data_IF_184551482269
#
_entry.id   IF_184551482269
#
_cell.length_a   1.000
_cell.length_b   1.000
_cell.length_c   1.000
_cell.angle_alpha   90.00
_cell.angle_beta   90.00
_cell.angle_gamma   90.00
#
_symmetry.space_group_name_H-M   'P 1'
#
loop_
_entity.id
_entity.type
_entity.pdbx_description
1 polymer ?
#
# COMPACT_ATOMS: atom_id res chain seq x y z
N UNK A 1 29.37 14.83 5.00
CA UNK A 1 28.80 13.87 4.04
C UNK A 1 27.66 14.08 3.43
N UNK A 2 27.66 13.44 1.76
CA UNK A 2 26.62 13.90 0.73
C UNK A 2 25.29 12.94 1.54
N UNK A 3 24.81 11.77 2.30
CA UNK A 3 23.88 11.56 2.94
C UNK A 3 24.36 10.99 4.54
N UNK A 4 23.39 11.16 4.90
CA UNK A 4 23.32 10.60 6.84
C UNK A 4 22.17 9.82 6.62
N UNK A 5 22.96 8.58 7.44
CA UNK A 5 21.64 7.43 7.62
C UNK A 5 21.36 7.51 9.62
N UNK A 6 19.96 6.80 9.44
CA UNK A 6 20.07 6.33 10.66
C UNK A 6 20.51 5.24 11.06
N UNK A 7 20.82 4.95 11.99
CA UNK A 7 21.94 3.88 12.96
C UNK A 7 21.41 3.41 13.58
N UNK A 8 20.47 2.15 13.88
CA UNK A 8 19.76 1.27 15.21
C UNK A 8 21.40 0.37 15.66
N UNK A 9 21.21 0.08 17.32
CA UNK A 9 21.80 -0.65 17.74
C UNK A 9 20.88 -2.25 17.62
N UNK A 10 21.60 -3.24 16.88
CA UNK A 10 21.52 -4.20 16.55
C UNK A 10 20.67 -5.41 17.71
N UNK A 11 19.47 -5.98 18.08
CA UNK A 11 19.16 -7.17 18.80
C UNK A 11 19.28 -8.34 19.09
N UNK A 12 19.63 -8.69 17.69
CA UNK A 12 19.57 -9.94 17.02
C UNK A 12 20.29 -9.97 15.47
N UNK A 13 20.98 -11.10 14.81
CA UNK A 13 21.68 -11.10 13.55
C UNK A 13 20.52 -11.39 12.61
N UNK A 14 19.82 -10.47 11.81
CA UNK A 14 18.69 -10.11 10.60
C UNK A 14 19.28 -10.26 8.91
N UNK A 15 18.85 -10.88 8.40
CA UNK A 15 19.15 -10.99 7.04
C UNK A 15 17.89 -10.46 6.20
N UNK A 16 17.43 -9.63 7.14
CA UNK A 16 16.15 -8.58 6.32
C UNK A 16 16.56 -7.07 6.61
N UNK A 17 18.16 -7.10 7.02
CA UNK A 17 18.01 -5.33 7.68
C UNK A 17 19.52 -5.14 6.49
N UNK A 18 19.61 -3.80 6.45
CA UNK A 18 20.70 -3.53 5.90
C UNK A 18 22.12 -2.99 7.10
N UNK A 19 23.37 -3.32 7.04
CA UNK A 19 24.24 -2.87 8.66
C UNK A 19 25.32 -2.15 8.06
N UNK A 20 25.22 -0.76 8.84
CA UNK A 20 25.97 0.19 8.62
C UNK A 20 27.88 0.12 9.77
N UNK A 21 28.86 -0.05 9.04
CA UNK A 21 29.59 -0.31 9.96
C UNK A 21 30.41 1.26 10.24
N UNK A 22 30.58 1.78 11.43
CA UNK A 22 30.91 3.50 11.64
C UNK A 22 31.86 3.52 12.11
N UNK A 23 32.35 4.37 11.10
CA UNK A 23 34.10 4.94 11.72
C UNK A 23 34.00 5.77 13.26
N UNK A 24 34.96 5.60 13.86
CA UNK A 24 35.17 6.93 15.04
C UNK A 24 35.05 8.40 15.17
N UNK A 25 35.16 8.59 14.33
CA UNK A 25 34.96 10.11 13.91
C UNK A 25 33.13 10.52 13.34
N UNK A 26 32.12 9.33 13.33
CA UNK A 26 30.83 9.45 12.77
C UNK A 26 30.51 9.37 11.51
N UNK A 27 31.42 8.97 10.58
CA UNK A 27 31.09 8.23 9.16
C UNK A 27 31.41 7.07 9.38
N UNK A 28 30.22 6.79 8.10
CA UNK A 28 30.05 5.35 7.68
C UNK A 28 31.32 4.73 6.89
N UNK A 29 32.18 3.58 7.38
CA UNK A 29 33.19 2.83 6.86
C UNK A 29 32.26 1.84 5.92
N UNK A 30 32.02 1.47 6.25
CA UNK A 30 31.36 0.33 5.14
C UNK A 30 29.79 0.09 5.50
N UNK A 31 28.91 0.02 4.51
CA UNK A 31 27.51 -0.48 4.57
C UNK A 31 27.56 -1.60 3.54
N UNK A 32 26.50 -2.80 3.83
CA UNK A 32 26.21 -4.01 3.79
C UNK A 32 24.35 -4.18 3.66
N UNK A 33 24.05 -3.73 2.73
CA UNK A 33 22.18 -4.76 2.50
C UNK A 33 22.16 -5.69 2.04
N UNK A 34 21.45 -6.30 3.74
CA UNK A 34 20.53 -7.55 3.55
C UNK A 34 21.90 -8.78 3.71
N UNK A 35 22.75 -9.00 4.47
CA UNK A 35 23.99 -10.18 4.36
C UNK A 35 23.25 -10.89 4.92
N UNK A 36 23.86 -12.30 4.41
CA UNK A 36 23.25 -13.39 5.25
C UNK A 36 23.02 -13.43 6.59
N UNK A 37 22.51 -14.27 7.58
CA UNK A 37 22.54 -14.49 9.01
C UNK A 37 24.11 -14.49 9.64
N UNK A 38 24.75 -15.73 9.43
CA UNK A 38 26.17 -15.35 9.77
C UNK A 38 26.73 -14.72 9.59
N UNK A 39 26.78 -13.79 8.59
CA UNK A 39 27.67 -12.48 8.27
C UNK A 39 27.26 -11.31 8.95
N UNK A 40 26.05 -11.22 9.27
CA UNK A 40 25.30 -10.14 10.04
C UNK A 40 26.16 -10.75 10.87
N UNK A 41 26.12 -11.73 12.36
CA UNK A 41 26.34 -12.15 13.35
C UNK A 41 27.94 -11.58 13.35
N UNK A 42 28.99 -11.35 12.24
CA UNK A 42 30.62 -11.11 12.03
C UNK A 42 29.96 -9.62 12.33
N UNK A 43 29.11 -8.99 11.62
CA UNK A 43 29.04 -7.63 11.34
C UNK A 43 28.56 -6.76 12.85
N UNK A 44 27.81 -7.56 13.36
CA UNK A 44 27.56 -7.37 14.90
C UNK A 44 28.94 -7.27 15.46
N UNK A 45 29.17 -8.06 15.78
CA UNK A 45 30.45 -8.14 16.22
C UNK A 45 31.53 -7.05 16.39
N UNK A 46 31.60 -6.89 14.89
CA UNK A 46 32.58 -5.37 14.25
C UNK A 46 31.67 -4.04 14.96
N UNK A 47 30.78 -3.85 15.44
CA UNK A 47 30.26 -2.86 16.30
C UNK A 47 29.44 -2.50 15.24
N UNK A 48 28.70 -3.10 14.46
CA UNK A 48 27.78 -2.76 13.25
C UNK A 48 26.58 -2.07 13.35
N UNK A 49 25.90 -1.32 13.56
CA UNK A 49 24.26 -1.05 13.44
C UNK A 49 23.68 -1.04 12.21
N UNK A 50 22.11 -1.00 12.39
CA UNK A 50 21.01 -1.56 11.53
C UNK A 50 20.95 -0.26 10.93
N UNK A 51 20.63 -0.77 9.37
CA UNK A 51 20.54 0.89 8.76
C UNK A 51 18.82 1.15 9.16
N UNK A 52 18.33 2.22 10.06
CA UNK A 52 17.20 2.60 10.07
C UNK A 52 16.06 3.09 9.14
N UNK A 53 16.63 3.20 7.54
CA UNK A 53 15.90 3.36 6.23
C UNK A 53 15.65 4.45 6.45
N UNK A 54 15.81 5.50 7.28
CA UNK A 54 16.03 7.22 7.53
C UNK A 54 16.97 7.86 6.77
N UNK A 55 16.89 8.50 5.87
CA UNK A 55 17.73 9.44 4.92
C UNK A 55 18.08 10.77 5.26
N UNK A 56 18.82 11.62 5.75
CA UNK A 56 18.88 12.80 5.68
C UNK A 56 19.91 13.15 4.41
N UNK A 57 19.55 13.84 3.37
CA UNK A 57 20.28 14.39 2.26
C UNK A 57 20.07 16.10 1.56
N UNK A 58 20.97 16.39 1.08
CA UNK A 58 20.59 17.81 -0.30
C UNK A 58 19.58 17.29 -0.94
N UNK A 59 18.68 18.19 -1.16
CA UNK A 59 17.35 18.06 -2.78
C UNK A 59 18.54 17.74 -3.42
N UNK A 60 19.94 18.73 -3.75
CA UNK A 60 20.83 18.80 -5.01
C UNK A 60 21.17 17.16 -5.51
N UNK A 61 22.08 16.87 -4.14
CA UNK A 61 22.00 15.82 -4.45
C UNK A 61 21.12 14.84 -5.10
N UNK A 62 19.81 14.48 -4.59
CA UNK A 62 19.21 13.69 -5.46
C UNK A 62 18.40 13.85 -6.43
N UNK A 63 18.37 15.10 -6.46
CA UNK A 63 18.45 15.41 -8.30
C UNK A 63 19.55 14.91 -9.34
N UNK A 64 20.58 15.29 -8.81
CA UNK A 64 21.62 14.99 -9.34
C UNK A 64 21.64 13.16 -9.81
N UNK A 65 21.50 12.67 -8.85
CA UNK A 65 21.01 11.36 -8.87
C UNK A 65 20.15 10.77 -10.12
N UNK A 66 18.81 11.03 -10.11
CA UNK A 66 17.76 11.33 -10.75
C UNK A 66 18.45 11.24 -12.01
N UNK A 67 19.13 12.62 -12.78
CA UNK A 67 19.42 13.10 -13.92
C UNK A 67 20.25 12.35 -14.74
N UNK A 68 20.82 10.99 -13.95
CA UNK A 68 21.57 10.14 -14.35
C UNK A 68 21.00 9.43 -15.04
N UNK A 69 19.26 9.16 -14.92
CA UNK A 69 18.66 8.03 -15.28
C UNK A 69 17.64 8.72 -16.58
N UNK A 70 17.15 10.56 -16.41
CA UNK A 70 16.53 11.02 -17.55
C UNK A 70 17.02 12.21 -16.92
N UNK A 71 16.81 12.75 -18.37
CA UNK A 71 16.50 14.50 -18.52
C UNK A 71 15.36 14.48 -18.01
N UNK A 72 14.87 15.67 -17.30
CA UNK A 72 13.77 16.04 -16.76
C UNK A 72 13.85 17.38 -16.06
N UNK A 73 13.54 18.42 -16.38
CA UNK A 73 13.08 19.93 -15.65
C UNK A 73 12.15 20.25 -15.06
N UNK A 74 10.48 19.14 -15.34
CA UNK A 74 9.64 19.07 -14.07
C UNK A 74 9.29 17.80 -13.75
N UNK A 75 8.45 17.83 -12.82
CA UNK A 75 8.29 16.09 -12.13
C UNK A 75 7.21 15.95 -12.93
N UNK A 76 6.47 16.34 -13.92
CA UNK A 76 5.59 15.87 -15.18
C UNK A 76 6.31 14.89 -15.89
N UNK A 77 7.52 15.31 -16.41
CA UNK A 77 8.72 14.73 -17.20
C UNK A 77 8.94 13.91 -16.87
N UNK A 78 9.58 13.90 -15.73
CA UNK A 78 10.08 12.59 -14.82
C UNK A 78 9.26 11.40 -14.76
N UNK A 79 8.26 11.85 -14.17
CA UNK A 79 6.71 11.19 -13.95
C UNK A 79 6.40 9.98 -15.16
N UNK A 80 6.46 11.09 -16.48
CA UNK A 80 6.00 10.24 -17.68
C UNK A 80 7.04 9.23 -18.13
N UNK A 81 8.41 8.91 -17.41
CA UNK A 81 9.24 8.35 -18.18
C UNK A 81 9.33 7.25 -17.01
N UNK A 82 8.51 7.11 -15.89
CA UNK A 82 8.81 6.52 -14.40
C UNK A 82 8.57 4.93 -15.02
N UNK A 83 7.85 4.60 -16.04
CA UNK A 83 7.85 3.32 -16.21
C UNK A 83 9.39 2.69 -16.78
N UNK A 84 10.12 3.57 -17.73
CA UNK A 84 11.68 3.41 -18.15
C UNK A 84 12.85 3.15 -16.86
N UNK A 85 12.28 3.62 -15.54
CA UNK A 85 12.91 3.64 -15.03
C UNK A 85 13.63 2.04 -14.26
N UNK A 86 14.97 1.80 -13.16
CA UNK A 86 15.33 0.32 -13.16
C UNK A 86 14.38 0.35 -11.33
N UNK A 87 13.92 -0.45 -11.48
CA UNK A 87 13.53 -0.84 -10.43
C UNK A 87 14.71 -1.62 -9.64
N UNK A 88 15.30 -0.62 -8.45
CA UNK A 88 15.85 -1.05 -7.94
C UNK A 88 15.87 -0.16 -6.33
N UNK A 89 16.35 -0.46 -5.05
CA UNK A 89 15.99 -0.02 -4.19
C UNK A 89 16.99 1.22 -3.87
N UNK A 90 17.02 2.33 -2.72
CA UNK A 90 17.82 3.27 -2.89
C UNK A 90 19.13 2.44 -1.79
N UNK A 91 18.85 1.33 -1.33
CA UNK A 91 20.03 1.19 -0.25
C UNK A 91 21.24 0.59 -1.46
N UNK A 92 20.66 -0.22 -2.53
CA UNK A 92 21.89 -0.81 -3.39
C UNK A 92 22.36 0.01 -4.60
N UNK A 93 21.19 1.27 -4.90
CA UNK A 93 21.40 1.98 -5.94
C UNK A 93 22.61 2.90 -5.35
N UNK A 94 22.26 3.71 -4.26
CA UNK A 94 22.74 4.83 -3.90
C UNK A 94 23.72 4.74 -2.52
N UNK A 95 23.19 3.50 -1.25
CA UNK A 95 24.01 4.14 -0.14
C UNK A 95 24.86 2.97 -0.35
N UNK A 96 25.02 2.10 -1.43
CA UNK A 96 26.33 1.05 -1.05
C UNK A 96 27.02 1.92 -2.18
N UNK A 97 27.15 2.55 -2.89
CA UNK A 97 28.13 2.96 -4.04
C UNK A 97 28.14 4.60 -3.32
N UNK A 98 28.35 5.40 -2.23
CA UNK A 98 27.99 6.56 -2.00
C UNK A 98 29.25 6.49 -0.85
N UNK A 99 30.13 7.44 -1.36
CA UNK A 99 31.20 7.55 -0.55
C UNK A 99 31.60 8.39 0.52
N UNK A 100 30.75 9.27 0.79
CA UNK A 100 30.40 10.48 1.72
C UNK A 100 29.25 10.29 2.63
N UNK A 101 29.54 9.48 3.26
CA UNK A 101 28.23 9.14 4.24
C UNK A 101 28.60 9.18 5.49
N UNK A 102 27.46 9.72 6.87
CA UNK A 102 27.43 9.73 7.93
C UNK A 102 26.55 8.95 8.73
N UNK A 103 27.08 9.30 9.96
CA UNK A 103 25.32 8.21 10.56
C UNK A 103 25.38 9.23 12.07
N UNK A 104 24.11 9.06 12.50
CA UNK A 104 23.74 9.27 13.73
C UNK A 104 22.58 8.23 14.23
N UNK A 105 23.40 7.77 15.41
CA UNK A 105 22.56 6.89 16.27
C UNK A 105 21.63 7.09 16.93
N UNK A 106 20.76 6.29 16.54
CA UNK A 106 19.37 6.35 17.17
C UNK A 106 19.07 5.10 18.65
N UNK A 107 18.76 6.03 19.58
CA UNK A 107 18.75 5.35 20.91
C UNK A 107 17.23 4.97 21.53
N UNK A 108 16.42 5.60 20.79
CA UNK A 108 15.24 5.31 20.87
C UNK A 108 14.46 3.72 20.48
N UNK A 109 13.04 3.41 21.25
CA UNK A 109 12.35 2.48 20.33
C UNK A 109 12.67 2.53 18.63
N UNK A 110 13.11 1.16 18.14
CA UNK A 110 12.98 0.85 16.46
C UNK A 110 12.50 -0.47 16.70
N UNK A 111 11.62 -0.88 15.71
CA UNK A 111 11.11 -2.19 15.30
C UNK A 111 10.81 -1.72 13.64
N UNK A 112 11.12 -2.91 12.66
CA UNK A 112 10.64 -2.73 11.70
C UNK A 112 9.21 -3.82 11.70
N UNK A 113 8.22 -3.38 11.57
CA UNK A 113 6.99 -3.56 11.43
C UNK A 113 6.63 -4.49 10.12
N UNK A 114 7.71 -5.52 9.56
CA UNK A 114 7.41 -6.05 8.50
C UNK A 114 6.83 -7.51 8.20
N UNK A 115 6.47 -7.85 9.69
CA UNK A 115 6.06 -9.52 9.42
C UNK A 115 4.67 -9.09 10.40
N UNK A 116 3.75 -10.32 10.68
CA UNK A 116 2.91 -10.41 11.31
C UNK A 116 3.27 -10.37 12.65
N UNK A 117 4.53 -11.37 13.08
CA UNK A 117 4.61 -11.68 14.53
C UNK A 117 5.58 -10.42 15.14
N UNK A 118 6.39 -9.51 14.33
CA UNK A 118 6.53 -8.45 14.69
C UNK A 118 5.55 -7.43 15.00
N UNK A 119 4.52 -7.12 14.02
CA UNK A 119 2.97 -6.62 14.47
C UNK A 119 2.22 -6.53 15.86
N UNK A 120 2.55 -8.06 16.07
CA UNK A 120 1.50 -8.24 17.24
C UNK A 120 2.09 -8.01 18.74
N UNK A 121 3.75 -7.97 19.13
CA UNK A 121 4.36 -7.42 19.67
C UNK A 121 3.96 -6.18 20.17
N UNK A 122 3.94 -5.09 19.25
CA UNK A 122 3.05 -3.58 19.13
C UNK A 122 2.24 -3.43 19.22
N UNK A 123 0.95 -4.34 19.42
CA UNK A 123 -0.99 -4.25 19.46
C UNK A 123 -0.83 -3.75 20.79
N UNK A 124 -1.42 -2.89 21.20
CA UNK A 124 -2.18 -2.51 22.42
C UNK A 124 -3.17 -3.68 22.67
N UNK A 125 -4.18 -4.59 21.71
CA UNK A 125 -4.84 -5.93 22.16
C UNK A 125 -4.80 -6.89 20.96
N UNK A 126 -5.17 -8.41 21.82
CA UNK A 126 -5.25 -8.87 21.08
C UNK A 126 -6.07 -9.35 20.21
N UNK A 127 -7.32 -8.73 19.67
CA UNK A 127 -8.15 -8.23 18.82
C UNK A 127 -9.00 -7.33 18.48
N UNK A 128 -8.93 -6.90 17.48
CA UNK A 128 -9.29 -5.68 16.50
C UNK A 128 -10.43 -5.97 15.93
N UNK A 129 -11.05 -5.07 15.91
CA UNK A 129 -12.95 -5.76 14.86
C UNK A 129 -13.87 -6.54 15.51
N UNK A 130 -14.53 -6.89 15.19
CA UNK A 130 -15.82 -7.91 15.17
C UNK A 130 -15.17 -9.15 15.56
N UNK A 131 -14.51 -9.24 16.62
CA UNK A 131 -14.08 -10.66 17.29
C UNK A 131 -14.36 -11.19 18.52
N UNK A 132 -14.62 -12.37 18.77
CA UNK A 132 -14.80 -13.16 19.80
C UNK A 132 -13.85 -14.15 20.13
N UNK A 133 -12.72 -13.64 20.89
CA UNK A 133 -11.34 -14.09 20.81
C UNK A 133 -11.66 -15.44 22.50
N UNK A 134 -11.57 -16.43 22.53
CA UNK A 134 -11.66 -17.07 23.79
C UNK A 134 -10.43 -17.10 24.96
N UNK A 135 -11.36 -17.53 26.26
CA UNK A 135 -9.82 -17.20 27.18
C UNK A 135 -8.94 -18.41 27.03
N UNK A 136 -9.18 -19.25 25.91
CA UNK A 136 -8.31 -21.12 25.93
C UNK A 136 -7.14 -20.38 25.21
N UNK A 137 -7.58 -19.35 24.85
CA UNK A 137 -6.54 -18.73 23.70
C UNK A 137 -5.27 -18.08 23.92
N UNK A 138 -4.32 -18.86 23.97
CA UNK A 138 -2.60 -17.98 24.34
C UNK A 138 -1.99 -17.48 23.67
N UNK A 139 -1.45 -16.27 23.63
CA UNK A 139 -0.44 -15.62 22.27
C UNK A 139 -1.28 -15.32 21.12
N UNK A 140 -2.38 -15.55 20.99
CA UNK A 140 -3.11 -15.44 19.80
C UNK A 140 -3.33 -14.01 19.16
N UNK A 141 -3.43 -13.31 18.24
CA UNK A 141 -3.85 -11.98 18.15
C UNK A 141 -5.08 -12.20 16.88
N UNK A 142 -5.59 -11.47 16.48
CA UNK A 142 -6.88 -11.28 15.76
C UNK A 142 -6.81 -10.19 15.25
N UNK A 143 -6.57 -9.81 14.12
CA UNK A 143 -7.05 -8.63 13.10
C UNK A 143 -8.31 -8.61 12.37
N UNK A 144 -9.17 -7.98 12.38
CA UNK A 144 -10.41 -8.77 11.54
C UNK A 144 -11.22 -6.82 10.98
N UNK A 145 -10.86 -6.49 10.02
CA UNK A 145 -11.40 -5.46 9.35
C UNK A 145 -12.26 -5.78 8.36
N UNK A 146 -12.74 -7.32 8.40
CA UNK A 146 -14.17 -7.21 7.67
C UNK A 146 -15.53 -6.69 8.61
N UNK A 147 -16.58 -6.39 8.06
CA UNK A 147 -17.89 -6.62 8.35
C UNK A 147 -18.69 -7.82 9.11
N UNK A 148 -17.86 -8.73 9.14
CA UNK A 148 -18.42 -9.99 9.38
C UNK A 148 -17.58 -10.58 10.85
N UNK A 149 -18.05 -11.36 11.68
CA UNK A 149 -17.58 -11.52 13.24
C UNK A 149 -16.89 -12.33 13.01
N UNK A 150 -14.90 -12.54 13.81
CA UNK A 150 -14.30 -13.64 13.33
C UNK A 150 -13.89 -14.29 14.79
N UNK A 151 -14.63 -15.67 15.31
CA UNK A 151 -14.45 -16.37 16.65
C UNK A 151 -13.39 -17.17 16.43
N UNK A 152 -12.61 -17.50 17.66
CA UNK A 152 -11.46 -18.02 17.77
C UNK A 152 -11.28 -18.87 19.17
N UNK A 153 -11.24 -20.08 18.86
CA UNK A 153 -11.33 -20.60 20.15
C UNK A 153 -9.94 -21.74 20.39
N UNK A 154 -9.61 -21.77 21.30
CA UNK A 154 -8.63 -22.85 21.76
C UNK A 154 -7.08 -22.81 20.78
N UNK A 155 -7.02 -21.79 19.79
CA UNK A 155 -5.76 -21.74 19.36
C UNK A 155 -4.61 -20.76 19.78
N UNK A 156 -3.32 -21.21 20.25
CA UNK A 156 -1.89 -20.51 20.54
C UNK A 156 -1.62 -20.48 19.52
N UNK A 157 -0.28 -19.20 19.85
CA UNK A 157 0.45 -18.74 19.16
C UNK A 157 0.02 -18.37 17.51
N UNK A 158 -0.85 -18.17 17.24
CA UNK A 158 -1.45 -17.55 16.03
C UNK A 158 -1.38 -16.36 15.92
N UNK A 159 -1.47 -15.81 14.50
CA UNK A 159 -2.18 -14.72 14.06
C UNK A 159 -3.22 -14.84 13.44
N UNK A 160 -4.53 -14.62 13.10
CA UNK A 160 -5.91 -14.64 12.27
C UNK A 160 -6.27 -13.07 11.40
N UNK A 161 -5.54 -13.10 10.68
CA UNK A 161 -5.66 -12.04 9.81
C UNK A 161 -7.21 -11.65 8.74
N UNK A 162 -7.91 -11.03 8.91
CA UNK A 162 -8.86 -11.02 8.27
C UNK A 162 -9.36 -9.76 7.33
N UNK A 163 -9.09 -9.78 6.19
CA UNK A 163 -9.75 -8.49 5.29
C UNK A 163 -9.87 -8.30 4.18
N UNK A 164 -10.94 -7.66 3.48
CA UNK A 164 -11.24 -8.00 2.05
C UNK A 164 -10.50 -8.74 1.12
N UNK A 165 -9.18 -8.44 1.05
CA UNK A 165 -8.02 -8.76 0.27
C UNK A 165 -8.45 -10.60 0.58
N UNK A 166 -8.34 -11.01 1.94
CA UNK A 166 -8.39 -12.28 1.91
C UNK A 166 -7.73 -12.92 3.84
N UNK A 167 -8.15 -14.19 3.59
CA UNK A 167 -8.03 -14.70 5.44
C UNK A 167 -6.80 -14.93 5.66
N UNK A 168 -5.83 -14.56 6.46
CA UNK A 168 -5.02 -15.03 6.95
C UNK A 168 -4.82 -16.13 8.01
N UNK A 169 -4.47 -17.54 8.57
CA UNK A 169 -4.51 -17.75 9.56
C UNK A 169 -3.07 -18.71 10.04
N UNK A 170 -2.17 -18.72 10.27
CA UNK A 170 -0.89 -18.78 10.56
C UNK A 170 -0.55 -19.18 12.14
N UNK A 171 -0.10 -19.93 12.39
CA UNK A 171 1.43 -19.59 13.34
C UNK A 171 2.21 -18.38 13.56
N UNK A 172 2.55 -18.29 14.02
CA UNK A 172 3.28 -16.49 14.73
C UNK A 172 4.73 -16.52 13.62
N UNK A 173 5.48 -17.65 14.14
CA UNK A 173 6.80 -17.60 13.51
C UNK A 173 6.89 -18.44 11.53
N UNK A 174 5.86 -18.64 11.28
CA UNK A 174 5.75 -19.44 10.10
C UNK A 174 4.74 -18.10 9.07
N UNK A 175 4.03 -17.16 10.08
CA UNK A 175 3.73 -15.89 9.10
C UNK A 175 4.83 -14.90 8.41
N UNK A 176 6.18 -14.94 8.91
CA UNK A 176 7.68 -14.79 8.32
C UNK A 176 7.60 -15.01 6.92
N UNK A 177 7.06 -16.00 6.68
CA UNK A 177 6.85 -16.80 5.28
C UNK A 177 6.22 -16.77 4.57
N UNK A 178 5.05 -15.83 4.52
CA UNK A 178 3.62 -16.34 4.15
C UNK A 178 3.94 -15.35 2.12
N UNK A 179 5.03 -14.82 1.78
CA UNK A 179 5.20 -14.05 0.43
C UNK A 179 5.30 -15.43 -0.51
N UNK A 180 6.16 -16.12 -0.59
CA UNK A 180 5.92 -17.08 -2.45
C UNK A 180 4.01 -18.17 -2.00
N UNK A 181 3.37 -17.76 -0.67
CA UNK A 181 2.06 -18.46 -0.91
C UNK A 181 1.41 -17.39 -0.63
N UNK A 182 0.93 -16.03 -0.83
CA UNK A 182 -0.07 -14.69 -1.28
C UNK A 182 0.34 -14.51 -2.90
N UNK A 183 2.13 -14.67 -3.08
CA UNK A 183 2.34 -14.59 -4.85
C UNK A 183 1.41 -15.18 -5.62
N UNK A 184 0.75 -16.78 -5.27
CA UNK A 184 -0.22 -17.56 -6.00
C UNK A 184 -1.21 -16.76 -6.40
N UNK A 185 -1.82 -16.15 -5.24
CA UNK A 185 -3.06 -15.57 -5.46
C UNK A 185 -3.29 -14.50 -6.45
N UNK A 186 -3.69 -14.75 -7.65
CA UNK A 186 -4.16 -13.64 -8.80
C UNK A 186 -5.57 -13.51 -8.23
N UNK A 187 -5.43 -12.10 -7.77
CA UNK A 187 -6.79 -11.23 -6.91
C UNK A 187 -6.77 -9.97 -7.65
N UNK A 188 -7.65 -9.36 -8.05
CA UNK A 188 -7.51 -7.62 -7.88
C UNK A 188 -7.91 -7.28 -5.99
N UNK A 189 -6.97 -6.32 -6.26
CA UNK A 189 -7.53 -5.50 -4.74
C UNK A 189 -8.58 -5.10 -4.59
N UNK A 190 -9.49 -5.94 -3.03
CA UNK A 190 -10.52 -5.92 -2.42
C UNK A 190 -10.98 -4.70 -1.69
N UNK A 191 -10.51 -3.79 -1.62
CA UNK A 191 -9.95 -2.44 -0.66
C UNK A 191 -8.98 -1.62 -1.37
N UNK A 192 -9.32 -0.80 -1.65
CA UNK A 192 -8.50 0.85 -1.83
C UNK A 192 -8.69 2.26 -1.29
N UNK A 193 -8.13 2.79 -0.10
CA UNK A 193 -8.02 3.96 -0.21
C UNK A 193 -7.44 5.19 -1.51
N UNK A 194 -7.87 6.06 -1.53
CA UNK A 194 -7.86 6.53 -2.50
C UNK A 194 -7.86 7.95 -1.64
N UNK A 195 -7.38 9.36 -3.01
CA UNK A 195 -6.98 10.96 -2.25
C UNK A 195 -8.92 11.21 -2.23
N UNK A 196 -9.56 11.02 -2.93
CA UNK A 196 -11.11 10.93 -2.90
C UNK A 196 -11.79 10.50 -1.85
N UNK A 197 -11.28 9.45 -1.08
CA UNK A 197 -12.20 8.67 -0.61
C UNK A 197 -11.54 7.01 -0.17
N UNK A 198 -12.28 6.26 -0.34
CA UNK A 198 -12.31 4.32 -0.61
C UNK A 198 -13.13 3.83 -1.50
N UNK A 199 -12.83 3.04 -1.70
CA UNK A 199 -13.87 1.82 -2.34
C UNK A 199 -13.32 0.27 -1.92
N UNK A 200 -14.23 -0.44 -1.72
CA UNK A 200 -14.81 -2.09 -1.36
C UNK A 200 -15.18 -2.95 -2.70
N UNK A 201 -14.72 -4.07 -2.92
CA UNK A 201 -15.35 -4.81 -4.19
C UNK A 201 -16.01 -5.60 -3.67
N UNK A 202 -17.58 -5.88 -3.88
CA UNK A 202 -18.45 -6.83 -3.25
C UNK A 202 -18.42 -7.54 -3.96
N UNK A 203 -18.08 -7.64 -5.10
CA UNK A 203 -18.74 -9.17 -5.76
C UNK A 203 -17.70 -8.79 -7.32
N UNK A 204 -17.52 -10.07 -8.05
CA UNK A 204 -16.97 -10.14 -9.22
C UNK A 204 -17.48 -11.76 -10.19
N UNK A 205 -17.63 -11.50 -10.98
CA UNK A 205 -18.29 -12.29 -11.45
C UNK A 205 -17.72 -12.43 -13.61
N UNK A 206 -17.30 -13.57 -13.91
CA UNK A 206 -17.08 -14.05 -14.75
C UNK A 206 -18.00 -14.79 -15.85
N UNK A 207 -18.93 -14.79 -16.62
CA UNK A 207 -19.94 -15.31 -17.25
C UNK A 207 -19.41 -16.56 -18.21
N UNK A 208 -20.49 -17.51 -18.87
CA UNK A 208 -19.79 -17.78 -19.64
C UNK A 208 -19.76 -17.60 -21.04
N UNK A 209 -20.57 -16.67 -21.40
CA UNK A 209 -20.21 -15.49 -22.63
C UNK A 209 -19.17 -15.13 -22.72
N UNK A 210 -17.97 -14.76 -21.55
CA UNK A 210 -16.87 -14.35 -21.39
C UNK A 210 -17.09 -12.78 -21.05
N UNK A 211 -18.47 -12.48 -20.64
CA UNK A 211 -18.84 -11.07 -20.13
C UNK A 211 -18.08 -11.27 -18.41
N UNK A 212 -17.96 -9.87 -17.86
CA UNK A 212 -17.84 -9.88 -16.02
C UNK A 212 -18.72 -8.76 -15.71
N UNK A 213 -18.73 -8.87 -14.51
CA UNK A 213 -19.28 -8.16 -13.73
C UNK A 213 -18.54 -7.66 -12.60
N UNK A 214 -18.10 -6.39 -11.96
CA UNK A 214 -17.74 -5.83 -11.13
C UNK A 214 -18.90 -4.84 -9.87
N UNK A 215 -19.07 -5.68 -8.54
CA UNK A 215 -19.85 -4.69 -8.08
C UNK A 215 -18.97 -3.93 -6.85
N UNK A 216 -18.97 -2.59 -6.78
CA UNK A 216 -18.29 -2.03 -6.00
C UNK A 216 -19.20 -0.66 -4.86
N UNK A 217 -18.75 -0.98 -3.74
CA UNK A 217 -18.95 0.31 -2.73
C UNK A 217 -18.16 1.29 -2.80
N UNK A 218 -18.26 2.26 -3.23
CA UNK A 218 -17.78 3.33 -2.92
C UNK A 218 -18.50 4.89 -1.47
N UNK A 219 -17.03 5.59 -0.95
CA UNK A 219 -17.69 6.76 -0.41
C UNK A 219 -16.43 7.67 -0.50
N UNK A 220 -16.97 8.61 -1.21
CA UNK A 220 -16.40 9.71 -1.59
C UNK A 220 -16.68 11.15 -0.45
N UNK A 221 -15.32 11.35 0.19
CA UNK A 221 -15.72 12.50 1.11
C UNK A 221 -16.21 13.60 0.65
N UNK A 222 -17.13 14.46 1.37
CA UNK A 222 -17.19 15.80 1.13
C UNK A 222 -16.33 16.68 0.21
N UNK A 223 -16.59 17.44 -0.43
CA UNK A 223 -15.38 18.41 -1.37
C UNK A 223 -14.67 17.74 -2.48
N UNK A 224 -14.87 16.24 -2.83
CA UNK A 224 -13.88 15.79 -3.18
C UNK A 224 -14.31 15.05 -4.64
N UNK A 225 -14.09 14.51 -5.15
CA UNK A 225 -14.30 13.92 -7.14
C UNK A 225 -13.90 12.88 -7.31
N UNK A 226 -14.53 11.82 -8.31
CA UNK A 226 -13.84 11.29 -9.18
C UNK A 226 -13.28 12.20 -10.21
N UNK A 227 -12.34 11.72 -10.87
CA UNK A 227 -11.78 12.38 -12.39
C UNK A 227 -12.68 12.03 -12.93
N UNK A 228 -12.77 13.02 -14.44
CA UNK A 228 -13.67 13.09 -15.74
C UNK A 228 -13.05 11.45 -16.50
N UNK A 229 -13.56 11.11 -16.98
CA UNK A 229 -13.14 9.45 -17.20
C UNK A 229 -14.58 8.82 -18.54
N UNK A 230 -13.80 8.41 -19.22
CA UNK A 230 -14.80 7.42 -20.46
C UNK A 230 -14.19 6.12 -20.35
N UNK A 231 -14.80 5.27 -20.32
CA UNK A 231 -14.52 3.43 -20.34
C UNK A 231 -14.73 2.98 -21.48
N UNK A 232 -13.66 2.26 -22.44
CA UNK A 232 -14.05 2.03 -23.76
C UNK A 232 -15.06 0.71 -24.15
N UNK A 233 -14.93 -0.11 -22.62
CA UNK A 233 -15.33 -1.52 -23.31
C UNK A 233 -16.07 -2.05 -22.02
N UNK A 234 -16.52 -0.87 -21.35
CA UNK A 234 -17.56 -1.32 -20.08
C UNK A 234 -18.64 -0.29 -20.15
N UNK A 235 -20.07 -0.42 -20.29
CA UNK A 235 -20.88 0.35 -18.87
C UNK A 235 -21.07 0.09 -17.37
N UNK A 236 -21.70 1.45 -17.17
CA UNK A 236 -21.71 1.44 -15.35
C UNK A 236 -22.78 1.73 -14.89
N UNK A 237 -23.15 1.41 -13.83
CA UNK A 237 -24.37 1.52 -13.11
C UNK A 237 -23.92 2.41 -11.52
N UNK A 238 -24.35 3.57 -11.88
CA UNK A 238 -24.31 4.07 -10.00
C UNK A 238 -25.59 4.00 -9.49
N UNK A 239 -25.64 3.62 -8.30
CA UNK A 239 -26.20 3.93 -7.01
C UNK A 239 -26.17 4.87 -6.42
N UNK A 240 -26.82 6.05 -5.98
CA UNK A 240 -26.53 7.07 -5.04
C UNK A 240 -27.10 5.97 -3.76
N UNK A 241 -26.37 5.91 -2.88
CA UNK A 241 -26.82 5.05 -1.54
C UNK A 241 -26.91 5.91 -0.58
N UNK A 242 -25.85 6.72 -0.44
CA UNK A 242 -26.34 7.89 0.40
C UNK A 242 -25.40 9.55 0.47
N UNK A 243 -25.87 10.18 0.77
CA UNK A 243 -25.22 11.77 0.40
C UNK A 243 -25.97 12.63 -0.63
N UNK A 244 -25.08 13.29 -1.35
CA UNK A 244 -25.14 14.86 -2.25
C UNK A 244 -24.43 14.43 -3.51
N UNK A 245 -24.37 14.71 -4.73
CA UNK A 245 -23.53 15.42 -5.12
C UNK A 245 -23.93 15.82 -6.11
N UNK A 246 -22.81 16.10 -7.48
CA UNK A 246 -23.19 16.85 -8.82
C UNK A 246 -22.24 15.82 -9.53
N UNK A 247 -23.38 15.05 -10.65
CA UNK A 247 -22.71 14.19 -11.38
C UNK A 247 -22.71 14.90 -12.92
N UNK A 248 -21.43 14.44 -13.65
CA UNK A 248 -21.19 15.11 -14.63
C UNK A 248 -21.20 13.71 -15.69
N UNK A 249 -21.94 13.88 -16.53
CA UNK A 249 -22.36 12.92 -18.03
C UNK A 249 -22.29 13.89 -19.30
N UNK A 250 -21.10 13.39 -20.41
CA UNK A 250 -20.85 14.21 -21.74
C UNK A 250 -20.94 16.00 -21.47
N UNK A 251 -20.62 17.14 -20.49
CA UNK A 251 -20.63 18.29 -20.43
C UNK A 251 -21.78 18.49 -19.81
N UNK A 252 -22.66 17.66 -19.30
CA UNK A 252 -24.05 17.80 -18.46
C UNK A 252 -23.90 17.72 -17.14
N UNK A 253 -24.37 18.69 -16.46
CA UNK A 253 -24.14 18.52 -14.50
C UNK A 253 -25.77 18.16 -14.02
N UNK A 254 -25.87 17.06 -13.42
CA UNK A 254 -26.93 17.13 -12.54
C UNK A 254 -26.85 17.04 -10.86
N UNK A 255 -27.42 17.52 -10.23
CA UNK A 255 -27.75 16.70 -8.58
C UNK A 255 -28.21 15.38 -8.61
N UNK A 256 -27.27 14.52 -7.47
CA UNK A 256 -27.79 13.10 -7.29
C UNK A 256 -27.83 13.02 -5.32
N UNK A 257 -28.71 12.72 -5.23
CA UNK A 257 -29.12 12.18 -3.95
C UNK A 257 -29.35 10.59 -3.93
N UNK A 258 -29.47 10.17 -2.61
CA UNK A 258 -30.08 9.08 -2.01
C UNK A 258 -30.93 8.34 -2.75
N UNK A 259 -30.95 7.38 -3.54
CA UNK A 259 -32.17 6.77 -4.57
C UNK A 259 -31.98 7.04 -5.87
N UNK A 260 -31.22 8.09 -6.51
CA UNK A 260 -30.96 8.54 -7.52
C UNK A 260 -29.89 7.64 -8.48
N UNK A 261 -30.14 7.08 -9.92
CA UNK A 261 -29.49 6.10 -10.32
C UNK A 261 -28.92 6.56 -12.15
N UNK A 262 -27.85 6.17 -12.06
CA UNK A 262 -27.10 7.19 -13.66
C UNK A 262 -26.76 5.62 -14.18
N UNK A 263 -26.70 5.78 -15.35
CA UNK A 263 -26.55 4.32 -16.05
C UNK A 263 -25.51 5.37 -17.17
N UNK A 264 -24.10 4.85 -17.34
CA UNK A 264 -23.12 5.60 -18.09
C UNK A 264 -22.77 4.54 -19.34
N UNK A 265 -23.40 4.97 -20.30
CA UNK A 265 -22.92 3.96 -21.40
C UNK A 265 -21.20 4.24 -21.95
N UNK A 266 -20.53 2.88 -22.44
CA UNK A 266 -19.48 3.07 -22.97
C UNK A 266 -18.89 4.07 -23.81
N UNK A 267 -17.68 5.11 -23.52
CA UNK A 267 -17.24 5.63 -24.14
C UNK A 267 -18.05 7.50 -23.70
N UNK A 268 -19.49 7.61 -22.99
CA UNK A 268 -19.44 8.65 -22.64
C UNK A 268 -18.51 8.77 -21.40
N UNK A 269 -18.27 10.43 -21.29
CA UNK A 269 -17.26 10.83 -19.97
C UNK A 269 -18.07 11.08 -18.90
N UNK A 270 -17.82 10.86 -18.08
CA UNK A 270 -18.14 11.21 -16.58
C UNK A 270 -17.46 11.69 -15.23
N UNK A 271 -18.06 12.13 -14.52
CA UNK A 271 -17.40 12.09 -13.35
C UNK A 271 -18.30 12.71 -12.41
N UNK A 272 -18.19 12.35 -10.65
CA UNK A 272 -19.01 13.12 -9.97
C UNK A 272 -18.36 13.53 -8.55
N UNK A 273 -18.36 15.00 -8.32
CA UNK A 273 -18.05 15.59 -7.00
C UNK A 273 -19.22 15.35 -6.13
N UNK A 274 -18.63 14.86 -4.97
CA UNK A 274 -19.38 14.72 -3.28
C UNK A 274 -19.59 16.27 -2.84
N UNK A 275 -21.20 16.67 -2.62
CA UNK A 275 -21.16 17.86 -2.10
C UNK A 275 -21.51 17.64 -0.49
N UNK A 276 -21.73 16.77 -0.10
CA UNK A 276 -21.66 15.94 1.20
C UNK A 276 -20.88 14.78 1.08
N UNK A 277 -20.32 13.73 2.35
CA UNK A 277 -19.85 12.32 2.30
C UNK A 277 -20.60 11.73 1.18
N UNK A 278 -20.49 10.88 -0.43
CA UNK A 278 -21.40 10.53 -0.67
C UNK A 278 -21.09 8.87 -0.84
N UNK A 279 -21.60 7.86 -0.81
CA UNK A 279 -21.75 6.80 -0.39
C UNK A 279 -22.75 6.13 -2.31
N UNK A 280 -21.98 5.19 -3.23
CA UNK A 280 -22.37 4.94 -4.02
C UNK A 280 -22.23 3.43 -4.40
N UNK A 281 -23.07 2.62 -4.80
CA UNK A 281 -23.16 1.11 -5.44
C UNK A 281 -22.51 1.34 -6.56
N UNK A 282 -21.52 0.86 -7.69
CA UNK A 282 -20.89 0.91 -8.59
C UNK A 282 -21.14 -0.70 -8.89
N UNK A 283 -22.10 -0.79 -10.12
CA UNK A 283 -21.76 -1.78 -10.85
C UNK A 283 -21.49 -1.82 -12.30
N UNK A 284 -19.85 -2.32 -12.34
CA UNK A 284 -19.58 -2.25 -14.09
C UNK A 284 -19.92 -3.79 -14.81
N UNK A 285 -19.97 -3.57 -15.65
CA UNK A 285 -20.56 -4.81 -16.99
C UNK A 285 -19.72 -4.71 -18.31
N UNK A 286 -19.31 -5.48 -18.23
CA UNK A 286 -18.07 -5.55 -19.72
C UNK A 286 -17.07 -6.57 -20.30
N UNK A 287 -16.72 -6.83 -21.56
CA UNK A 287 -15.93 -8.48 -21.78
C UNK A 287 -14.21 -8.40 -21.04
N UNK A 288 -13.89 -6.96 -20.18
CA UNK A 288 -12.64 -6.92 -19.65
C UNK A 288 -13.06 -5.77 -18.37
N UNK A 289 -12.54 -5.89 -17.11
CA UNK A 289 -12.63 -4.67 -15.85
C UNK A 289 -11.65 -4.45 -15.66
N UNK A 290 -10.53 -4.09 -16.51
CA UNK A 290 -9.32 -3.80 -16.04
C UNK A 290 -9.19 -2.36 -16.23
N UNK A 291 -8.39 -1.41 -15.36
CA UNK A 291 -7.93 -0.32 -15.38
C UNK A 291 -7.08 0.05 -16.39
N UNK A 292 -6.93 -0.16 -17.97
CA UNK A 292 -6.43 0.09 -18.75
C UNK A 292 -6.93 0.72 -19.70
N UNK A 293 -8.40 0.09 -19.54
CA UNK A 293 -9.88 0.96 -20.53
C UNK A 293 -9.61 2.46 -20.05
N UNK A 294 -9.55 2.85 -19.05
CA UNK A 294 -10.16 4.45 -18.58
C UNK A 294 -8.73 5.58 -19.11
N UNK A 295 -9.87 6.21 -20.30
CA UNK A 295 -9.29 7.83 -20.95
C UNK A 295 -9.68 8.61 -19.84
N UNK A 296 -8.50 9.61 -19.00
CA UNK A 296 -8.83 10.27 -18.43
C UNK A 296 -8.74 11.85 -18.87
N UNK A 297 -9.79 12.69 -18.76
CA UNK A 297 -9.69 13.99 -19.48
C UNK A 297 -9.65 15.45 -18.10
N UNK A 298 -9.26 16.37 -18.68
CA UNK A 298 -9.02 17.82 -17.85
C UNK A 298 -10.92 18.15 -17.42
N UNK A 299 -11.20 18.07 -16.41
CA UNK A 299 -12.48 19.05 -15.80
C UNK A 299 -12.07 19.70 -14.59
N UNK A 300 -12.87 21.07 -14.54
CA UNK A 300 -12.91 22.12 -13.15
C UNK A 300 -14.47 21.82 -12.85
N UNK A 301 -14.18 21.47 -11.62
CA UNK A 301 -15.66 21.71 -10.26
C UNK A 301 -15.68 23.01 -10.52
#
# INVERSE_FOLDING_TARGET
ANLVLMGIKPTYPSAKYGYIIPSKDGTVERFQEKPSEEYADKLIQEGAMWNGGVFAFKLKYMLNIAKKYADFATFEEIRAKYSDLPKISFDYEVVEKESSIAMIEYRGLWKDLGTWNTLTEVMDSKALGKVILADTCNNTHVINELDIPVTVLGINDAVVAASPDGILVSDKGESSYLKPYVEKIQQRPMYEEREWGEYKVLDYVVYGDGTSSLTKSLFIRAGKSISYQSHAIRDEIWTIVDGTGDLLIDGHIRNVRRGDVAYITKGQKHAIRATSDLRLIEVQIGLELVETDIERYNWQW
#
